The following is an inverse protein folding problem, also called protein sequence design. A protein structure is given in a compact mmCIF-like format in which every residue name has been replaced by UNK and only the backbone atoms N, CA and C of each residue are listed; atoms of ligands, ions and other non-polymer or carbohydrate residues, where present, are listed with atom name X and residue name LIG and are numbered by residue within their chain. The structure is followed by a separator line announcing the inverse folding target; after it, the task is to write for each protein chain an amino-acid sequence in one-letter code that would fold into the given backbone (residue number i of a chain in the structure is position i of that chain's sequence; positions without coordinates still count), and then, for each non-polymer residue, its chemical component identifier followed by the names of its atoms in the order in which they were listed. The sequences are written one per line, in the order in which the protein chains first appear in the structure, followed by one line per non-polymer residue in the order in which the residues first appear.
data_IF_039446705125
#
_entry.id   IF_039446705125
#
_cell.length_a   1.000
_cell.length_b   1.000
_cell.length_c   1.000
_cell.angle_alpha   90.00
_cell.angle_beta   90.00
_cell.angle_gamma   90.00
#
_symmetry.space_group_name_H-M   'P 1'
#
loop_
_entity.id
_entity.type
_entity.pdbx_description
1 polymer ?
#
# COMPACT_ATOMS: atom_id res chain seq x y z
N UNK A 1 28.87 35.18 -50.42
CA UNK A 1 27.96 34.42 -50.35
C UNK A 1 27.36 33.75 -48.59
N UNK A 2 26.38 34.24 -48.12
CA UNK A 2 25.56 33.87 -46.76
C UNK A 2 26.04 32.19 -46.60
N UNK A 3 26.13 31.91 -45.95
CA UNK A 3 26.44 30.69 -45.52
C UNK A 3 25.16 30.57 -44.48
N UNK A 4 23.67 30.18 -44.62
CA UNK A 4 22.59 29.60 -43.95
C UNK A 4 22.85 28.35 -43.31
N UNK A 5 23.39 28.58 -41.92
CA UNK A 5 23.25 27.64 -40.93
C UNK A 5 21.91 27.09 -40.59
N UNK A 6 21.59 25.65 -41.43
CA UNK A 6 20.40 25.42 -40.46
C UNK A 6 20.61 24.17 -38.98
N UNK A 7 20.11 25.31 -38.20
CA UNK A 7 20.74 24.60 -36.77
C UNK A 7 19.18 23.65 -36.87
N UNK A 8 19.54 21.97 -37.06
CA UNK A 8 17.98 21.50 -36.85
C UNK A 8 18.31 21.07 -35.36
N UNK A 9 17.41 21.65 -34.80
CA UNK A 9 17.29 21.52 -33.40
C UNK A 9 16.22 20.03 -33.44
N UNK A 10 17.19 19.22 -32.51
CA UNK A 10 16.40 17.49 -32.17
C UNK A 10 15.19 17.43 -31.16
N UNK A 11 14.37 18.32 -31.27
CA UNK A 11 13.42 17.85 -30.49
C UNK A 11 13.31 16.33 -29.62
N UNK A 12 14.00 16.15 -29.21
CA UNK A 12 13.90 14.84 -29.09
C UNK A 12 12.57 14.72 -27.30
N UNK A 13 11.32 14.43 -28.09
CA UNK A 13 10.08 14.37 -26.92
C UNK A 13 11.32 12.93 -26.25
N UNK A 14 11.06 13.23 -25.03
CA UNK A 14 11.08 12.23 -23.80
C UNK A 14 9.46 12.24 -23.51
N UNK A 15 9.27 11.27 -24.02
CA UNK A 15 7.59 10.17 -23.77
C UNK A 15 8.14 9.68 -22.45
N UNK A 16 7.76 10.10 -21.42
CA UNK A 16 7.62 9.47 -20.27
C UNK A 16 6.53 8.66 -20.19
N UNK A 17 6.77 7.25 -20.56
CA UNK A 17 5.82 6.02 -20.33
C UNK A 17 5.60 6.43 -18.76
N UNK A 18 4.78 6.80 -18.51
CA UNK A 18 3.69 6.51 -16.97
C UNK A 18 3.41 5.22 -17.18
N UNK A 19 3.91 4.17 -16.16
CA UNK A 19 3.41 3.22 -16.36
C UNK A 19 2.46 2.83 -15.99
N UNK A 20 1.30 2.60 -16.04
CA UNK A 20 0.05 2.82 -15.74
C UNK A 20 -0.23 1.55 -14.62
N UNK A 21 -0.08 2.46 -13.41
CA UNK A 21 -0.78 1.58 -12.01
C UNK A 21 -1.73 1.18 -11.76
N UNK A 22 -2.11 -0.04 -12.83
CA UNK A 22 -3.80 -0.51 -12.53
C UNK A 22 -4.03 -1.68 -11.79
N UNK A 23 -2.85 -2.01 -10.88
CA UNK A 23 -2.93 -2.55 -10.04
C UNK A 23 -2.90 -2.37 -8.36
N UNK A 24 -2.66 -1.14 -8.12
CA UNK A 24 -2.78 -0.30 -7.24
C UNK A 24 -4.06 -0.49 -6.22
N UNK A 25 -4.68 -1.05 -5.23
CA UNK A 25 -6.12 -1.16 -5.01
C UNK A 25 -5.98 -1.09 -3.07
N UNK A 26 -7.26 -0.60 -2.69
CA UNK A 26 -7.39 -0.22 -1.28
C UNK A 26 -6.34 0.80 -0.56
N UNK A 27 -6.65 1.91 -1.40
CA UNK A 27 -5.59 2.99 -0.52
C UNK A 27 -6.16 3.65 0.78
N UNK A 28 -5.27 3.52 1.72
CA UNK A 28 -5.63 4.14 3.38
C UNK A 28 -4.49 5.06 3.75
N UNK A 29 -5.13 6.01 4.24
CA UNK A 29 -4.73 7.33 4.70
C UNK A 29 -4.39 7.02 6.13
N UNK A 30 -2.77 7.62 6.71
CA UNK A 30 -2.40 7.61 8.02
C UNK A 30 -3.03 8.41 8.79
N UNK A 31 -3.35 8.54 9.90
CA UNK A 31 -4.23 8.91 10.85
C UNK A 31 -3.89 10.60 10.85
N UNK A 32 -3.01 11.28 10.91
CA UNK A 32 -1.67 12.34 10.58
C UNK A 32 -2.14 12.77 9.05
N UNK A 33 -2.32 12.23 7.99
CA UNK A 33 -2.34 12.47 6.29
C UNK A 33 -0.82 12.41 6.02
N UNK A 34 0.04 12.13 6.31
CA UNK A 34 1.17 12.15 6.19
C UNK A 34 1.61 10.90 4.92
N UNK A 35 1.11 9.81 5.51
CA UNK A 35 1.25 8.72 4.61
C UNK A 35 0.10 7.90 3.92
N UNK A 36 0.37 6.83 3.08
CA UNK A 36 -0.98 5.83 2.22
C UNK A 36 -0.53 5.15 2.30
N UNK A 37 -1.09 3.87 3.03
CA UNK A 37 -0.83 2.27 2.82
C UNK A 37 -1.83 1.95 1.71
N UNK A 38 -1.24 0.85 1.19
CA UNK A 38 -2.22 0.30 0.03
C UNK A 38 -1.68 -1.50 -0.53
N UNK A 39 -2.54 -1.63 -1.11
CA UNK A 39 -2.11 -3.02 -2.03
C UNK A 39 -1.46 -3.25 -3.16
N UNK A 40 -0.50 -4.14 -3.73
CA UNK A 40 -0.10 -3.62 -5.06
C UNK A 40 0.73 -5.11 -4.93
N UNK A 41 -0.08 -6.02 -6.08
CA UNK A 41 0.12 -7.37 -6.46
C UNK A 41 0.60 -8.52 -5.54
N UNK A 42 -0.45 -8.52 -3.94
CA UNK A 42 -0.79 -8.99 -3.04
C UNK A 42 0.18 -8.74 -1.67
N UNK A 43 0.88 -7.71 -1.58
CA UNK A 43 1.77 -7.13 -0.70
C UNK A 43 1.17 -5.56 -0.25
N UNK A 44 1.51 -5.21 0.90
CA UNK A 44 1.13 -4.22 1.12
C UNK A 44 2.27 -3.23 1.68
N UNK A 45 2.36 -1.67 0.89
CA UNK A 45 3.15 -0.76 0.62
C UNK A 45 2.56 0.41 1.58
N UNK A 46 3.42 1.46 1.78
CA UNK A 46 3.37 2.66 2.24
C UNK A 46 4.23 3.13 1.39
N UNK A 47 3.56 4.84 1.20
CA UNK A 47 4.36 5.82 0.46
C UNK A 47 3.83 7.48 1.37
N UNK A 48 5.02 7.98 1.28
CA UNK A 48 4.79 9.65 1.49
C UNK A 48 2.86 9.52 0.96
N UNK A 49 2.25 10.94 1.45
CA UNK A 49 1.03 11.09 0.48
C UNK A 49 1.48 12.45 -0.17
N UNK A 50 2.55 12.55 -0.59
CA UNK A 50 2.77 13.66 -1.56
C UNK A 50 3.84 13.34 -2.87
N UNK A 51 3.62 11.48 -2.48
CA UNK A 51 4.26 10.90 -3.56
C UNK A 51 5.88 10.53 -3.24
N UNK A 52 6.71 9.58 -4.22
CA UNK A 52 8.09 9.34 -4.05
C UNK A 52 8.37 7.56 -3.90
N UNK A 53 8.93 7.16 -3.25
CA UNK A 53 8.90 5.67 -3.44
C UNK A 53 8.49 5.46 -2.25
N UNK A 54 7.65 4.03 -2.20
CA UNK A 54 6.35 2.98 -1.89
C UNK A 54 7.76 2.21 -1.22
N UNK A 55 7.56 1.89 0.22
CA UNK A 55 8.09 0.87 0.92
C UNK A 55 7.54 -0.13 1.40
N UNK A 56 7.96 -1.63 0.56
CA UNK A 56 6.75 -2.97 0.82
C UNK A 56 6.91 -3.02 2.57
N UNK A 57 5.78 -3.21 3.13
CA UNK A 57 5.80 -3.59 4.70
C UNK A 57 5.77 -5.14 4.54
N UNK A 58 5.10 -5.91 3.81
CA UNK A 58 4.48 -7.61 3.64
C UNK A 58 5.10 -8.20 2.36
N UNK A 59 5.96 -9.42 2.84
CA UNK A 59 6.78 -9.91 1.61
C UNK A 59 6.47 -11.77 2.14
N UNK A 60 5.31 -11.59 2.17
CA UNK A 60 4.87 -13.43 2.26
C UNK A 60 4.52 -13.42 0.79
N UNK A 61 4.57 -14.94 0.43
CA UNK A 61 3.43 -15.39 -0.77
C UNK A 61 2.13 -15.53 -0.62
N UNK A 62 1.77 -15.08 0.47
CA UNK A 62 0.49 -14.91 0.64
C UNK A 62 -0.07 -13.38 0.32
N UNK A 63 -1.82 -13.64 -0.03
CA UNK A 63 -2.69 -12.98 -0.82
C UNK A 63 -2.54 -11.58 0.34
N UNK A 64 -2.08 -10.55 0.62
CA UNK A 64 -2.56 -8.83 1.34
C UNK A 64 -3.04 -8.28 0.97
N UNK A 65 -4.03 -7.82 1.60
CA UNK A 65 -4.87 -6.63 1.07
C UNK A 65 -5.89 -5.74 2.03
N UNK A 66 -6.29 -4.59 1.74
CA UNK A 66 -7.21 -4.05 2.45
C UNK A 66 -6.61 -3.13 3.99
N UNK A 67 -5.22 -2.78 4.03
CA UNK A 67 -4.59 -1.73 4.94
C UNK A 67 -5.57 -0.55 5.76
N UNK A 68 -5.53 -0.96 6.82
CA UNK A 68 -6.54 -0.32 7.70
C UNK A 68 -5.36 -0.02 9.12
N UNK A 69 -5.54 1.51 9.14
CA UNK A 69 -4.56 2.26 9.85
C UNK A 69 -4.96 2.33 11.54
N UNK A 70 -4.15 1.51 11.99
CA UNK A 70 -4.26 2.09 13.78
C UNK A 70 -4.48 3.83 14.29
N UNK A 71 -5.47 3.85 15.18
CA UNK A 71 -4.83 5.36 15.25
C UNK A 71 -3.87 6.39 15.91
N UNK A 72 -3.01 5.57 16.43
CA UNK A 72 -1.59 6.16 16.56
C UNK A 72 -0.53 6.39 15.49
N UNK A 73 -1.09 5.83 14.44
CA UNK A 73 -0.32 5.24 12.98
C UNK A 73 0.64 4.22 13.43
N UNK A 74 0.88 3.65 14.14
CA UNK A 74 1.85 2.73 14.25
C UNK A 74 1.49 1.41 13.82
N UNK A 75 0.72 0.77 13.87
CA UNK A 75 0.11 -0.86 13.23
C UNK A 75 -0.63 -0.39 12.13
N UNK A 76 -0.72 -1.38 11.18
CA UNK A 76 -1.63 -1.70 10.01
C UNK A 76 -2.47 -3.16 10.54
N UNK A 77 -3.79 -3.17 10.01
CA UNK A 77 -4.90 -5.00 10.27
C UNK A 77 -4.86 -4.37 8.95
N UNK A 78 -4.61 -6.07 8.42
CA UNK A 78 -4.95 -6.63 6.27
C UNK A 78 -5.36 -7.43 6.85
N UNK A 79 -5.95 -8.08 5.73
CA UNK A 79 -6.68 -9.29 5.53
C UNK A 79 -5.71 -10.09 4.64
N UNK A 80 -5.06 -11.04 5.01
CA UNK A 80 -4.44 -12.50 4.80
C UNK A 80 -5.06 -13.63 4.70
N UNK A 81 -4.54 -14.44 3.55
CA UNK A 81 -4.42 -15.64 3.57
C UNK A 81 -3.69 -17.01 3.69
N UNK A 82 -2.68 -16.45 4.23
CA UNK A 82 -1.73 -16.88 4.65
C UNK A 82 -1.90 -18.20 5.82
N UNK A 83 -2.71 -18.48 6.38
CA UNK A 83 -3.07 -19.65 7.07
C UNK A 83 -4.10 -20.34 6.67
N UNK A 84 -4.53 -19.81 5.34
CA UNK A 84 -5.81 -20.97 4.21
C UNK A 84 -6.77 -20.23 3.91
N UNK A 85 -7.11 -19.22 4.93
CA UNK A 85 -8.67 -18.62 4.50
C UNK A 85 -7.86 -16.84 4.56
N UNK A 86 -8.82 -15.94 4.42
CA UNK A 86 -8.25 -14.65 4.84
C UNK A 86 -9.05 -14.57 5.80
N UNK A 87 -8.01 -13.97 6.25
CA UNK A 87 -8.35 -14.03 8.01
C UNK A 87 -7.60 -12.48 8.37
N UNK A 88 -7.87 -11.63 9.65
CA UNK A 88 -7.48 -10.06 10.09
C UNK A 88 -5.78 -10.54 10.37
N UNK A 89 -4.83 -9.92 10.32
CA UNK A 89 -3.52 -9.89 10.38
C UNK A 89 -3.36 -8.28 11.29
N UNK A 90 -2.54 -7.97 11.54
CA UNK A 90 -1.89 -6.79 12.17
C UNK A 90 -0.32 -6.77 12.52
N UNK A 91 0.39 -5.85 11.85
CA UNK A 91 1.77 -5.51 11.51
C UNK A 91 2.16 -4.03 12.10
N UNK A 92 3.75 -3.79 12.27
CA UNK A 92 3.90 -2.54 12.37
C UNK A 92 4.29 -2.06 10.95
N UNK A 93 3.90 -0.29 11.23
CA UNK A 93 4.14 0.24 9.72
C UNK A 93 5.51 0.02 9.22
N UNK A 94 6.19 -0.23 10.38
CA UNK A 94 7.89 -0.89 9.87
C UNK A 94 8.21 -2.02 9.78
N UNK A 95 7.31 -2.63 9.15
CA UNK A 95 7.57 -3.69 8.76
C UNK A 95 7.28 -5.36 10.05
N UNK A 96 8.10 -6.29 9.74
CA UNK A 96 8.34 -7.18 10.89
C UNK A 96 6.99 -8.57 10.66
N UNK A 97 7.55 -9.20 11.32
CA UNK A 97 6.31 -10.37 11.47
C UNK A 97 5.06 -10.24 11.85
N UNK A 98 4.25 -10.01 10.80
CA UNK A 98 2.75 -9.67 10.62
C UNK A 98 2.11 -10.96 12.18
N UNK A 99 1.08 -10.59 12.98
CA UNK A 99 0.37 -11.28 13.96
C UNK A 99 -1.09 -11.75 13.79
N UNK A 100 -1.45 -12.60 13.19
CA UNK A 100 -3.34 -12.99 13.25
C UNK A 100 -3.75 -12.65 14.65
N UNK A 101 -4.67 -12.16 14.15
CA UNK A 101 -5.79 -11.61 14.90
C UNK A 101 -7.28 -12.22 14.86
N UNK A 102 -7.75 -12.62 13.52
CA UNK A 102 -8.70 -13.84 13.53
C UNK A 102 -8.65 -15.66 13.62
N UNK A 103 -9.18 -16.05 13.68
CA UNK A 103 -8.94 -17.54 13.14
C UNK A 103 -10.75 -18.38 12.86
N UNK A 104 -11.32 -17.53 12.79
CA UNK A 104 -12.57 -18.16 11.98
C UNK A 104 -12.40 -18.85 10.56
N UNK A 105 -13.07 -19.74 10.45
CA UNK A 105 -13.43 -20.47 8.70
C UNK A 105 -14.07 -19.31 7.66
N UNK A 106 -14.39 -18.46 8.10
CA UNK A 106 -15.01 -17.43 7.58
C UNK A 106 -13.79 -16.21 6.46
N UNK A 107 -13.92 -15.87 5.79
CA UNK A 107 -13.39 -14.99 5.44
C UNK A 107 -13.35 -13.51 6.08
N UNK A 108 -12.58 -13.28 6.63
CA UNK A 108 -12.44 -11.59 7.70
C UNK A 108 -11.82 -10.77 6.81
N UNK A 109 -12.00 -9.51 6.63
CA UNK A 109 -11.20 -8.21 6.11
C UNK A 109 -11.90 -7.01 7.56
N UNK A 110 -10.48 -6.27 7.47
CA UNK A 110 -10.51 -5.47 8.55
C UNK A 110 -10.94 -4.08 7.69
N UNK A 111 -11.87 -3.53 8.53
CA UNK A 111 -12.81 -2.21 8.04
C UNK A 111 -12.17 -1.30 9.25
N UNK A 112 -12.04 -1.06 10.23
CA UNK A 112 -11.39 0.09 11.10
C UNK A 112 -11.06 -0.23 12.46
N UNK A 113 -10.02 0.02 12.63
CA UNK A 113 -9.71 0.24 14.27
C UNK A 113 -10.79 0.68 15.55
N UNK A 114 -11.11 0.71 16.33
CA UNK A 114 -11.41 1.36 17.24
C UNK A 114 -10.85 2.89 17.77
N UNK A 115 -11.41 4.18 18.08
CA UNK A 115 -11.12 4.65 18.53
C UNK A 115 -9.90 4.76 19.78
N UNK A 116 -9.74 4.11 20.44
CA UNK A 116 -9.15 3.96 21.17
C UNK A 116 -7.70 2.74 20.65
N UNK A 117 -8.02 2.05 20.22
CA UNK A 117 -6.98 1.15 19.11
C UNK A 117 -6.95 0.13 19.71
N UNK A 118 -8.36 -0.53 20.67
CA UNK A 118 -8.13 -1.79 21.37
C UNK A 118 -8.55 -3.04 20.52
N UNK A 119 -9.42 -2.71 19.23
CA UNK A 119 -10.44 -3.43 19.08
C UNK A 119 -9.93 -3.04 17.44
N UNK A 120 -10.89 -3.96 16.65
CA UNK A 120 -10.63 -4.20 15.28
C UNK A 120 -12.10 -4.58 14.73
N UNK A 121 -12.84 -3.59 13.93
CA UNK A 121 -13.85 -3.68 13.67
C UNK A 121 -13.18 -4.52 11.80
N UNK A 122 -13.98 -5.84 12.14
CA UNK A 122 -14.10 -6.46 10.44
C UNK A 122 -15.69 -7.76 9.67
N UNK A 123 -15.16 -7.89 8.59
CA UNK A 123 -17.12 -8.63 7.89
C UNK A 123 -15.98 -9.57 7.25
#
# INVERSE_FOLDING_TARGET
MKKLLFILAFLTTFSAFADSVSWLRYPSISPDGEQVAFSFKGDIYIVDSRGGLSRQITTNMAYDYAPVWSPDGKTLAFASDRSGNFDVYTVSVHGGVPKRVTTHSSKDTPWAFTPDGNNIFYF
#
